data_IF_385295052742
#
_entry.id   IF_385295052742
#
_cell.length_a   1.000
_cell.length_b   1.000
_cell.length_c   1.000
_cell.angle_alpha   90.00
_cell.angle_beta   90.00
_cell.angle_gamma   90.00
#
_symmetry.space_group_name_H-M   'P 1'
#
loop_
_entity.id
_entity.type
_entity.pdbx_description
1 polymer ?
#
# COMPACT_ATOMS: atom_id res chain seq x y z
N UNK A 1 14.10 -13.51 0.58
CA UNK A 1 13.61 -14.71 -0.43
C UNK A 1 14.66 -14.79 -1.62
N UNK A 2 14.81 -16.02 -2.09
CA UNK A 2 15.92 -16.24 -2.93
C UNK A 2 15.46 -15.57 -4.75
N UNK A 3 14.42 -14.79 -4.66
CA UNK A 3 13.84 -14.25 -5.72
C UNK A 3 12.64 -15.24 -6.72
N UNK A 4 12.36 -14.82 -7.81
CA UNK A 4 10.96 -15.43 -8.27
C UNK A 4 9.67 -15.86 -7.72
N UNK A 5 8.61 -16.71 -7.39
CA UNK A 5 7.63 -16.71 -6.71
C UNK A 5 6.06 -16.64 -7.02
N UNK A 6 5.60 -15.65 -6.66
CA UNK A 6 4.24 -15.37 -7.25
C UNK A 6 4.56 -13.87 -8.03
N UNK A 7 5.80 -13.22 -8.27
CA UNK A 7 6.28 -12.05 -9.28
C UNK A 7 7.67 -12.63 -9.41
N UNK A 8 8.06 -11.23 -10.22
CA UNK A 8 9.52 -11.38 -11.02
C UNK A 8 10.26 -10.74 -9.96
N UNK A 9 10.44 -11.15 -8.67
CA UNK A 9 11.10 -10.51 -7.17
C UNK A 9 12.66 -10.95 -7.73
N UNK A 10 13.30 -10.27 -7.22
CA UNK A 10 15.07 -10.33 -6.95
C UNK A 10 15.34 -11.11 -5.99
N UNK A 11 16.38 -11.73 -5.94
CA UNK A 11 17.00 -12.29 -4.48
C UNK A 11 16.87 -11.38 -3.39
N UNK A 12 16.70 -11.43 -2.30
CA UNK A 12 16.59 -10.35 -1.51
C UNK A 12 15.46 -9.07 -1.52
N UNK A 13 14.67 -9.25 -2.41
CA UNK A 13 13.76 -8.40 -3.13
C UNK A 13 12.39 -8.22 -1.57
N UNK A 14 11.85 -7.17 -1.22
CA UNK A 14 10.71 -8.04 -0.51
C UNK A 14 9.21 -7.70 -1.07
N UNK A 15 8.46 -8.70 -0.71
CA UNK A 15 7.21 -8.47 -1.13
C UNK A 15 6.01 -6.84 -0.57
N UNK A 16 4.81 -7.11 -0.71
CA UNK A 16 3.68 -6.62 -0.33
C UNK A 16 3.69 -6.44 1.19
N UNK A 17 4.18 -7.38 2.10
CA UNK A 17 4.04 -7.41 3.52
C UNK A 17 5.33 -6.22 4.04
N UNK A 18 6.23 -6.07 3.62
CA UNK A 18 6.87 -4.97 3.61
C UNK A 18 7.06 -3.98 3.05
N UNK A 19 6.81 -4.17 1.70
CA UNK A 19 6.32 -2.92 1.20
C UNK A 19 5.18 -2.09 1.69
N UNK A 20 4.06 -2.71 2.42
CA UNK A 20 2.86 -2.04 2.54
C UNK A 20 3.47 -1.48 4.15
N UNK A 21 3.82 -2.26 5.04
CA UNK A 21 4.35 -1.92 6.06
C UNK A 21 5.72 -0.48 6.20
N UNK A 22 6.43 -0.41 5.00
CA UNK A 22 6.88 1.06 5.05
C UNK A 22 6.06 1.90 5.13
N UNK A 23 5.06 1.68 3.98
CA UNK A 23 4.28 3.22 3.97
C UNK A 23 3.60 2.98 5.32
N UNK A 24 2.89 2.37 5.95
CA UNK A 24 2.55 2.90 7.74
C UNK A 24 4.29 3.29 8.24
N UNK A 25 5.45 3.13 8.40
CA UNK A 25 6.42 3.44 9.20
C UNK A 25 6.78 4.82 8.36
N UNK A 26 6.80 4.96 6.96
CA UNK A 26 6.71 6.83 6.38
C UNK A 26 5.67 7.73 6.89
N UNK A 27 4.31 7.07 6.83
CA UNK A 27 3.31 8.36 7.86
C UNK A 27 3.59 8.34 9.37
N UNK A 28 3.76 6.93 10.19
CA UNK A 28 4.35 7.24 11.49
C UNK A 28 5.28 8.25 11.64
N UNK A 29 6.56 8.08 10.99
CA UNK A 29 7.86 9.09 11.27
C UNK A 29 6.84 10.70 11.18
N UNK A 30 6.11 10.73 10.11
CA UNK A 30 5.85 12.27 10.30
C UNK A 30 5.07 13.12 11.65
N UNK A 31 5.19 11.55 12.63
CA UNK A 31 4.27 12.24 14.53
C UNK A 31 3.18 12.05 14.06
N UNK A 32 2.38 11.80 12.94
CA UNK A 32 1.15 11.43 12.75
C UNK A 32 0.33 10.29 14.02
N UNK A 33 -0.89 10.56 14.32
CA UNK A 33 -1.49 9.76 15.19
C UNK A 33 -1.95 9.06 14.67
N UNK A 34 -1.54 7.28 14.61
CA UNK A 34 -2.01 6.81 13.86
C UNK A 34 -3.67 6.14 13.38
N UNK A 35 -4.39 6.08 14.86
CA UNK A 35 -5.92 5.76 15.13
C UNK A 35 -6.51 6.96 14.19
N UNK A 36 -5.83 8.10 14.10
CA UNK A 36 -6.78 8.92 13.76
C UNK A 36 -7.07 9.15 12.08
N UNK A 37 -8.43 9.13 11.21
CA UNK A 37 -9.05 8.94 10.16
C UNK A 37 -7.67 9.70 9.02
N UNK A 38 -7.16 10.77 9.51
CA UNK A 38 -6.81 11.65 8.57
C UNK A 38 -5.27 11.15 8.27
N UNK A 39 -4.63 10.52 9.12
CA UNK A 39 -3.59 9.51 9.34
C UNK A 39 -3.70 8.04 8.61
N UNK A 40 -4.76 7.63 8.46
CA UNK A 40 -4.99 6.29 7.74
C UNK A 40 -5.26 6.74 6.12
N UNK A 41 -6.10 7.91 6.36
CA UNK A 41 -5.91 8.85 4.26
C UNK A 41 -4.82 8.57 4.28
N UNK A 42 -3.60 9.25 4.70
CA UNK A 42 -2.40 8.96 4.10
C UNK A 42 -1.71 7.92 4.04
N UNK A 43 -1.72 6.66 4.79
CA UNK A 43 -1.93 5.26 4.45
C UNK A 43 -2.16 4.74 3.49
N UNK A 44 -3.69 4.94 3.33
CA UNK A 44 -4.03 4.21 2.25
C UNK A 44 -3.82 5.35 0.68
N UNK A 45 -3.40 6.30 0.44
CA UNK A 45 -2.83 6.90 -0.33
C UNK A 45 -1.13 6.80 -0.72
N UNK A 46 -0.72 6.11 0.44
CA UNK A 46 0.85 5.58 0.17
C UNK A 46 0.65 4.13 -0.25
N UNK A 47 -0.24 3.68 0.15
CA UNK A 47 -0.49 2.06 -0.40
C UNK A 47 -1.20 2.48 -1.86
N UNK A 48 -1.88 2.95 -1.86
CA UNK A 48 -2.59 3.25 -3.35
C UNK A 48 -1.60 3.70 -4.40
N UNK A 49 -0.53 4.87 -4.50
CA UNK A 49 0.79 5.07 -5.15
C UNK A 49 1.45 3.83 -5.00
N UNK A 50 1.50 2.86 -4.30
CA UNK A 50 2.86 1.75 -4.23
C UNK A 50 2.04 0.62 -4.93
N UNK A 51 1.12 0.60 -4.87
CA UNK A 51 0.05 -0.51 -5.66
C UNK A 51 0.20 -0.48 -7.35
N UNK A 52 0.36 1.27 -7.61
CA UNK A 52 0.72 0.96 -9.41
C UNK A 52 1.71 0.41 -9.58
N UNK A 53 2.44 -0.07 -9.49
CA UNK A 53 3.90 -0.43 -9.92
C UNK A 53 4.18 -1.54 -9.26
N UNK A 54 3.34 -2.03 -8.26
CA UNK A 54 3.58 -3.32 -7.51
C UNK A 54 4.12 -4.37 -8.29
N UNK A 55 4.69 -5.23 -7.83
CA UNK A 55 5.03 -6.55 -8.89
C UNK A 55 3.85 -7.41 -7.89
N UNK A 56 3.46 -7.83 -7.42
CA UNK A 56 1.84 -8.45 -6.31
C UNK A 56 1.55 -7.71 -5.30
N UNK A 57 0.02 -7.88 -5.57
CA UNK A 57 -0.45 -7.01 -4.49
C UNK A 57 -1.76 -8.57 -4.11
N UNK A 58 -2.10 -8.46 -3.14
CA UNK A 58 -3.01 -9.41 -2.50
C UNK A 58 -4.60 -9.08 -3.05
N UNK A 59 -5.27 -9.63 -3.60
CA UNK A 59 -6.73 -9.60 -4.27
C UNK A 59 -7.35 -8.93 -3.21
N UNK A 60 -7.96 -8.89 -1.91
CA UNK A 60 -8.49 -8.70 -0.87
C UNK A 60 -7.85 -6.92 -0.82
N UNK A 61 -6.52 -6.63 -0.85
CA UNK A 61 -5.84 -5.08 -0.79
C UNK A 61 -6.28 -4.34 -2.33
N UNK A 62 -6.20 -5.17 -3.21
CA UNK A 62 -6.48 -4.29 -4.80
C UNK A 62 -7.97 -3.92 -4.54
N UNK A 63 -8.83 -4.99 -4.47
CA UNK A 63 -10.34 -4.90 -4.09
C UNK A 63 -10.52 -3.35 -3.99
N UNK A 64 -10.11 -3.58 -2.43
CA UNK A 64 -10.61 -2.34 -1.33
C UNK A 64 -9.96 -0.64 -2.07
N UNK A 65 -8.67 -0.82 -2.32
CA UNK A 65 -7.91 0.26 -3.31
C UNK A 65 -8.80 1.24 -4.20
N UNK A 66 -9.49 0.12 -5.27
CA UNK A 66 -9.94 -0.14 -6.40
C UNK A 66 -10.98 0.84 -5.94
N UNK A 67 -11.71 0.42 -5.15
CA UNK A 67 -12.97 1.01 -4.34
C UNK A 67 -13.21 2.43 -3.62
N UNK A 68 -12.03 2.61 -3.02
CA UNK A 68 -11.87 3.87 -2.45
C UNK A 68 -11.54 4.91 -3.49
N UNK A 69 -10.77 4.33 -4.64
CA UNK A 69 -10.61 5.48 -5.62
C UNK A 69 -11.75 6.10 -6.21
N UNK A 70 -12.89 4.98 -6.26
CA UNK A 70 -13.94 4.96 -7.46
C UNK A 70 -15.09 6.22 -6.20
N UNK A 71 -15.19 6.03 -5.13
CA UNK A 71 -15.84 6.51 -4.08
C UNK A 71 -15.50 8.00 -4.45
N UNK A 72 -13.74 8.36 -4.31
CA UNK A 72 -13.10 9.79 -4.61
C UNK A 72 -13.84 10.64 -5.32
N UNK A 73 -13.78 9.71 -7.06
CA UNK A 73 -14.49 10.63 -7.84
C UNK A 73 -15.71 10.92 -8.14
N UNK A 74 -16.55 9.88 -7.31
CA UNK A 74 -18.35 10.02 -7.43
C UNK A 74 -18.64 11.22 -6.37
N UNK A 75 -17.49 11.54 -5.60
CA UNK A 75 -17.83 12.36 -4.14
C UNK A 75 -17.59 14.27 -5.03
N UNK A 76 -16.79 14.31 -6.26
CA UNK A 76 -16.55 15.25 -7.16
C UNK A 76 -17.54 16.05 -8.10
#
# INVERSE_FOLDING_TARGET
MIGGGLGPFKPGEWTDDTSMAIAIAEVAATGADLPHEAALDDVVRRWYEWAQTAKDVGVQTSSVLSAAITTIERQK
#
